data_IF_411707866382
#
_entry.id   IF_411707866382
#
_cell.length_a   1.000
_cell.length_b   1.000
_cell.length_c   1.000
_cell.angle_alpha   90.00
_cell.angle_beta   90.00
_cell.angle_gamma   90.00
#
_symmetry.space_group_name_H-M   'P 1'
#
loop_
_entity.id
_entity.type
_entity.pdbx_description
1 polymer ?
#
# COMPACT_ATOMS: atom_id res chain seq x y z
N UNK A 1 -41.78 -16.52 15.69
CA UNK A 1 -40.14 -17.39 15.49
C UNK A 1 -39.18 -16.38 16.30
N UNK A 2 -38.43 -17.03 17.06
CA UNK A 2 -37.04 -16.15 17.12
C UNK A 2 -36.33 -16.51 16.42
N UNK A 3 -35.63 -15.54 15.81
CA UNK A 3 -34.43 -15.54 15.27
C UNK A 3 -32.93 -15.25 15.82
N UNK A 4 -32.43 -16.53 15.98
CA UNK A 4 -30.80 -16.62 17.03
C UNK A 4 -30.19 -16.02 15.89
N UNK A 5 -29.37 -15.33 15.69
CA UNK A 5 -28.34 -14.67 15.18
C UNK A 5 -27.01 -15.71 15.64
N UNK A 6 -25.83 -16.20 15.03
CA UNK A 6 -24.70 -16.33 15.48
C UNK A 6 -24.27 -16.00 15.33
N UNK A 7 -23.02 -15.17 16.34
CA UNK A 7 -21.89 -14.61 16.46
C UNK A 7 -21.04 -15.17 15.85
N UNK A 8 -20.82 -15.31 14.23
CA UNK A 8 -20.04 -16.39 13.82
C UNK A 8 -18.45 -14.97 13.41
N UNK A 9 -17.10 -15.10 14.26
CA UNK A 9 -16.23 -14.43 13.92
C UNK A 9 -15.31 -15.46 12.80
N UNK A 10 -14.87 -14.72 11.96
CA UNK A 10 -14.54 -15.05 10.82
C UNK A 10 -13.07 -14.59 10.64
N UNK A 11 -12.15 -15.51 10.85
CA UNK A 11 -10.76 -15.31 11.29
C UNK A 11 -10.06 -14.83 9.62
N UNK A 12 -10.29 -13.76 9.02
CA UNK A 12 -9.88 -13.75 8.20
C UNK A 12 -8.11 -13.87 7.65
N UNK A 13 -7.77 -15.04 7.50
CA UNK A 13 -5.89 -15.11 6.91
C UNK A 13 -5.96 -13.78 5.88
N UNK A 14 -4.98 -13.03 6.51
CA UNK A 14 -4.65 -11.88 5.47
C UNK A 14 -3.46 -12.94 4.75
N UNK A 15 -3.82 -12.99 3.46
CA UNK A 15 -2.74 -13.39 2.67
C UNK A 15 -1.87 -12.15 2.51
N UNK A 16 -0.39 -12.20 2.68
CA UNK A 16 0.67 -11.79 3.13
C UNK A 16 1.13 -10.96 1.62
N UNK A 17 0.05 -10.34 1.44
CA UNK A 17 0.33 -9.39 -0.42
C UNK A 17 1.61 -8.60 0.06
N UNK A 18 2.10 -8.23 0.53
CA UNK A 18 3.62 -7.56 0.53
C UNK A 18 4.60 -8.38 0.07
N UNK A 19 5.12 -7.51 -1.03
CA UNK A 19 6.20 -7.96 -2.25
C UNK A 19 7.33 -6.86 -1.67
N UNK A 20 8.58 -7.24 -1.93
CA UNK A 20 9.45 -6.67 -2.19
C UNK A 20 10.60 -6.79 -3.45
N UNK A 21 11.50 -5.93 -4.06
CA UNK A 21 11.83 -5.48 -5.19
C UNK A 21 12.56 -5.00 -5.16
N UNK A 22 12.95 -4.39 -6.30
CA UNK A 22 13.95 -3.85 -6.71
C UNK A 22 13.91 -2.79 -8.13
N UNK A 23 13.29 -1.87 -8.60
CA UNK A 23 13.61 -0.90 -10.09
C UNK A 23 14.64 -1.69 -10.98
N UNK A 24 13.80 -1.79 -12.09
CA UNK A 24 14.68 -2.38 -13.05
C UNK A 24 15.92 -1.47 -13.79
N UNK A 25 17.18 -1.72 -13.82
CA UNK A 25 18.17 -0.87 -14.00
C UNK A 25 18.80 -0.11 -12.52
N UNK A 26 18.15 -0.39 -11.69
CA UNK A 26 18.76 0.02 -10.59
C UNK A 26 18.84 -0.83 -9.59
N UNK A 27 19.44 -1.36 -9.34
CA UNK A 27 20.09 -3.15 -8.20
C UNK A 27 20.03 -2.34 -7.20
N UNK A 28 20.53 -0.91 -6.41
CA UNK A 28 20.65 -0.82 -5.19
C UNK A 28 19.16 -0.28 -4.77
N UNK A 29 17.94 -0.16 -5.46
CA UNK A 29 16.86 0.42 -5.19
C UNK A 29 16.41 -0.45 -4.34
N UNK A 30 15.08 -0.23 -3.35
CA UNK A 30 14.26 -1.32 -2.88
C UNK A 30 12.83 -0.54 -2.96
N UNK A 31 12.19 -1.67 -3.17
CA UNK A 31 11.02 -1.52 -3.48
C UNK A 31 9.93 -2.37 -2.52
N UNK A 32 9.14 -1.78 -1.21
CA UNK A 32 8.31 -2.83 -0.55
C UNK A 32 6.79 -1.86 -0.60
N UNK A 33 5.91 -2.68 -0.74
CA UNK A 33 4.54 -2.83 -0.47
C UNK A 33 3.56 -3.92 -0.95
N UNK A 34 2.53 -3.25 -1.28
CA UNK A 34 1.47 -4.47 -1.22
C UNK A 34 0.56 -4.30 -2.86
N UNK A 35 0.18 -4.68 -3.45
CA UNK A 35 -0.64 -4.90 -4.65
C UNK A 35 -1.97 -5.66 -4.20
N UNK A 36 -3.10 -4.74 -4.52
CA UNK A 36 -4.19 -4.84 -4.63
C UNK A 36 -5.08 -4.29 -5.72
N UNK A 37 -6.17 -5.41 -5.94
CA UNK A 37 -6.57 -5.21 -7.65
C UNK A 37 -5.66 -4.70 -8.75
N UNK A 38 -4.41 -5.39 -8.73
CA UNK A 38 -3.39 -4.86 -9.43
C UNK A 38 -2.62 -3.48 -9.92
N UNK A 39 -2.78 -3.04 -8.38
CA UNK A 39 -2.29 -1.89 -8.38
C UNK A 39 -1.60 -1.23 -7.37
N UNK A 40 -0.28 -1.37 -7.61
CA UNK A 40 0.98 -1.29 -6.19
C UNK A 40 0.19 -0.05 -5.21
N UNK A 41 0.86 -0.16 -3.73
CA UNK A 41 0.81 0.68 -3.16
C UNK A 41 1.90 0.42 -2.33
N UNK A 42 2.94 1.67 -1.81
CA UNK A 42 3.58 1.10 -0.96
C UNK A 42 5.26 2.02 -1.02
N UNK A 43 6.22 1.39 -0.97
CA UNK A 43 7.49 2.69 -0.58
C UNK A 43 8.41 2.59 -1.96
N UNK A 44 9.21 3.38 -2.51
CA UNK A 44 10.10 3.02 -3.17
C UNK A 44 11.12 4.00 -3.04
N UNK A 45 12.90 3.28 -2.46
CA UNK A 45 13.96 4.14 -2.57
C UNK A 45 14.92 3.47 -3.48
N UNK A 46 15.21 4.77 -4.09
CA UNK A 46 16.19 4.53 -5.03
C UNK A 46 17.45 4.51 -4.47
N UNK A 47 18.27 4.53 -5.24
CA UNK A 47 19.90 3.85 -5.01
C UNK A 47 20.52 5.22 -4.58
N UNK A 48 20.02 6.70 -4.61
CA UNK A 48 20.49 7.90 -4.64
C UNK A 48 20.24 8.72 -3.19
N UNK A 49 19.26 7.49 -2.69
CA UNK A 49 18.11 7.95 -1.18
C UNK A 49 16.93 8.24 -1.41
N UNK A 50 16.37 8.91 -2.58
CA UNK A 50 15.20 9.27 -2.94
C UNK A 50 14.14 8.61 -2.57
N UNK A 51 13.21 8.68 -2.02
CA UNK A 51 12.15 8.17 -1.11
C UNK A 51 10.79 8.41 -2.18
N UNK A 52 10.32 7.89 -2.73
CA UNK A 52 8.84 8.09 -3.08
C UNK A 52 7.63 6.69 -2.54
N UNK A 53 6.47 7.62 -2.19
CA UNK A 53 5.05 7.27 -1.96
C UNK A 53 4.43 6.96 -3.03
N UNK A 54 3.69 5.47 -2.58
CA UNK A 54 2.33 5.03 -3.91
C UNK A 54 1.44 5.03 -3.57
N UNK A 55 0.36 5.25 -3.69
CA UNK A 55 -0.74 4.92 -3.20
C UNK A 55 -1.76 5.12 -4.62
N UNK A 56 -3.11 4.10 -4.00
CA UNK A 56 -4.14 3.83 -5.36
C UNK A 56 -4.73 5.58 -5.28
N UNK A 57 -5.10 6.00 -5.93
CA UNK A 57 -5.83 7.13 -6.71
C UNK A 57 -7.58 6.63 -6.26
N UNK A 58 -7.73 5.46 -5.93
CA UNK A 58 -9.11 5.05 -6.05
C UNK A 58 -10.18 5.48 -4.56
N UNK A 59 -9.78 5.92 -3.60
CA UNK A 59 -10.27 6.72 -2.34
C UNK A 59 -10.39 7.97 -2.72
N UNK A 60 -9.91 8.96 -3.82
CA UNK A 60 -10.11 9.99 -3.54
C UNK A 60 -11.07 10.46 -4.99
N UNK A 61 -11.06 9.77 -5.99
CA UNK A 61 -11.49 9.75 -7.41
C UNK A 61 -11.38 8.72 -8.03
N UNK A 62 -12.40 7.83 -8.49
CA UNK A 62 -12.41 6.67 -9.55
C UNK A 62 -12.50 6.84 -10.75
N UNK A 63 -12.61 8.28 -11.15
CA UNK A 63 -13.04 8.72 -12.48
C UNK A 63 -11.70 9.36 -12.63
N UNK A 64 -10.77 9.74 -12.35
CA UNK A 64 -9.44 10.12 -12.84
C UNK A 64 -8.37 8.72 -14.06
N UNK A 65 -7.92 9.75 -14.77
CA UNK A 65 -7.17 8.54 -16.07
C UNK A 65 -6.03 8.13 -15.86
N UNK A 66 -5.80 8.15 -13.89
CA UNK A 66 -4.85 7.35 -13.22
C UNK A 66 -4.82 6.68 -12.16
N UNK A 67 -3.92 5.36 -12.35
CA UNK A 67 -4.68 4.43 -10.86
C UNK A 67 -4.00 4.89 -9.32
N UNK A 68 -2.93 5.83 -9.73
CA UNK A 68 -1.66 6.10 -8.65
C UNK A 68 -1.50 7.43 -8.42
N UNK A 69 -1.07 7.66 -7.07
CA UNK A 69 -0.74 9.26 -6.98
C UNK A 69 1.05 8.76 -6.51
N UNK A 70 1.70 9.44 -6.83
CA UNK A 70 3.28 9.27 -6.75
C UNK A 70 3.60 10.82 -6.05
N UNK A 71 3.98 10.07 -4.53
CA UNK A 71 4.90 11.62 -4.11
C UNK A 71 6.42 11.15 -3.55
N UNK A 72 7.20 12.80 -3.34
CA UNK A 72 8.24 12.37 -2.66
C UNK A 72 8.16 12.76 -1.34
N UNK A 73 8.70 11.55 -0.51
CA UNK A 73 8.48 11.19 1.31
C UNK A 73 8.81 12.52 1.83
N UNK A 74 9.84 13.41 1.12
CA UNK A 74 9.54 15.12 1.57
C UNK A 74 8.99 16.14 1.52
N UNK A 75 7.83 15.57 0.37
CA UNK A 75 6.67 16.26 0.75
C UNK A 75 5.44 16.23 1.43
N UNK A 76 5.48 15.33 2.17
CA UNK A 76 4.29 14.49 2.48
C UNK A 76 4.90 14.57 4.40
N UNK A 77 3.75 14.35 5.01
CA UNK A 77 3.78 14.06 6.90
C UNK A 77 3.19 12.64 6.34
N UNK A 78 4.22 11.60 6.52
CA UNK A 78 3.63 10.70 6.83
C UNK A 78 3.83 9.92 8.46
N UNK A 79 2.55 9.09 8.20
CA UNK A 79 2.07 8.92 10.07
C UNK A 79 3.08 8.09 10.36
N UNK A 80 3.40 7.61 11.54
CA UNK A 80 4.41 7.13 12.08
C UNK A 80 4.02 5.45 12.10
N UNK A 81 5.43 4.74 12.07
CA UNK A 81 4.90 3.34 11.14
C UNK A 81 4.61 2.32 12.15
N UNK A 82 4.03 2.59 13.65
CA UNK A 82 3.57 1.98 14.62
C UNK A 82 1.65 2.33 14.16
N UNK A 83 0.86 3.39 13.12
CA UNK A 83 -0.02 3.88 13.23
C UNK A 83 -0.97 2.81 11.72
N UNK A 84 0.22 3.00 10.88
CA UNK A 84 0.26 1.82 9.27
C UNK A 84 0.20 0.20 10.00
N UNK A 85 0.55 -0.36 11.04
CA UNK A 85 0.52 -1.97 11.25
C UNK A 85 -1.37 -2.10 11.55
N UNK A 86 -1.83 -1.12 12.34
CA UNK A 86 -3.29 -1.11 12.64
C UNK A 86 -4.01 -0.72 11.98
N UNK A 87 -4.00 -0.61 10.66
CA UNK A 87 -4.88 -0.43 9.18
C UNK A 87 -5.03 -1.59 8.29
#
# INVERSE_FOLDING_TARGET
AVAEYSNETMTIERDSNMYEGIIKDDNQSQVFGSIHDGIFEGMITLSNGEEFWIESSFPYNASVPFHSFIYSTDEIEMPESTERMMR
#
